data_IF_684137635852
#
_entry.id   IF_684137635852
#
_cell.length_a   1.000
_cell.length_b   1.000
_cell.length_c   1.000
_cell.angle_alpha   90.00
_cell.angle_beta   90.00
_cell.angle_gamma   90.00
#
_symmetry.space_group_name_H-M   'P 1'
#
loop_
_entity.id
_entity.type
_entity.pdbx_description
1 polymer ?
#
# COMPACT_ATOMS: atom_id res chain seq x y z
N UNK A 1 6.86 -0.77 -1.07
CA UNK A 1 7.03 -0.82 -3.46
C UNK A 1 8.16 0.03 -3.73
N UNK A 2 8.76 -0.30 -4.63
CA UNK A 2 9.61 0.65 -5.42
C UNK A 2 8.40 1.53 -5.84
N UNK A 3 7.29 2.07 -6.31
CA UNK A 3 6.80 3.15 -7.15
C UNK A 3 5.36 3.58 -6.29
N UNK A 4 5.72 4.47 -5.74
CA UNK A 4 5.00 6.18 -5.33
C UNK A 4 4.95 6.48 -5.83
N UNK A 5 4.06 8.18 -4.76
CA UNK A 5 4.03 9.69 -4.82
C UNK A 5 5.42 10.09 -4.20
N UNK A 6 5.51 9.68 -3.65
CA UNK A 6 7.08 10.09 -3.13
C UNK A 6 7.96 9.53 -3.83
N UNK A 7 8.18 8.56 -4.10
CA UNK A 7 9.53 8.18 -5.07
C UNK A 7 9.21 8.82 -6.84
N UNK A 8 8.25 9.17 -7.20
CA UNK A 8 7.67 10.03 -8.35
C UNK A 8 8.18 11.53 -7.74
N UNK A 9 7.50 12.31 -6.69
CA UNK A 9 8.13 13.62 -6.64
C UNK A 9 9.42 13.55 -6.37
N UNK A 10 10.30 12.96 -5.96
CA UNK A 10 11.60 12.85 -6.02
C UNK A 10 12.42 12.73 -7.01
N UNK A 11 12.13 11.62 -7.40
CA UNK A 11 12.78 11.89 -9.16
C UNK A 11 12.19 12.71 -9.83
N UNK A 12 11.09 13.61 -9.81
CA UNK A 12 10.98 14.68 -10.77
C UNK A 12 11.56 15.79 -9.87
N UNK A 13 12.13 16.59 -8.60
CA UNK A 13 12.90 17.16 -8.05
C UNK A 13 14.44 17.00 -8.57
N UNK A 14 14.89 15.43 -8.20
CA UNK A 14 16.06 15.50 -9.00
C UNK A 14 16.56 15.26 -10.82
N UNK A 15 15.01 15.18 -11.01
CA UNK A 15 15.47 15.12 -12.67
C UNK A 15 16.30 13.54 -13.12
N UNK A 16 16.02 12.43 -12.23
CA UNK A 16 16.21 11.04 -12.32
C UNK A 16 15.03 9.92 -12.94
N UNK A 17 15.22 9.33 -13.12
CA UNK A 17 13.73 8.06 -13.03
C UNK A 17 13.29 7.90 -11.70
N UNK A 18 12.10 7.40 -11.89
CA UNK A 18 11.45 6.96 -10.44
C UNK A 18 12.52 5.33 -10.27
N UNK A 19 12.99 4.69 -11.30
CA UNK A 19 13.77 3.49 -10.82
C UNK A 19 14.99 3.58 -10.17
N UNK A 20 15.67 4.93 -10.62
CA UNK A 20 16.99 4.84 -10.23
C UNK A 20 16.78 5.21 -8.62
N UNK A 21 15.83 6.49 -8.16
CA UNK A 21 15.43 6.84 -6.98
C UNK A 21 15.25 5.30 -6.04
N UNK A 22 14.25 4.18 -6.46
CA UNK A 22 14.09 3.74 -6.04
C UNK A 22 15.00 2.46 -5.24
N UNK A 23 16.15 1.89 -6.62
CA UNK A 23 17.28 1.35 -6.61
C UNK A 23 18.17 1.87 -5.87
N UNK A 24 18.30 3.24 -5.36
CA UNK A 24 19.41 4.05 -4.59
C UNK A 24 18.68 3.48 -3.30
N UNK A 25 17.73 4.18 -2.93
CA UNK A 25 17.27 3.65 -1.26
C UNK A 25 16.60 2.40 -0.70
N UNK A 26 16.82 1.39 -1.72
CA UNK A 26 16.63 -0.14 -1.48
C UNK A 26 17.92 -0.38 -1.38
N UNK A 27 18.65 0.26 -1.72
CA UNK A 27 20.46 -0.24 -1.21
C UNK A 27 20.57 0.14 -0.08
N UNK A 28 20.53 1.95 0.28
CA UNK A 28 20.72 2.09 1.39
C UNK A 28 19.69 1.74 2.64
N UNK A 29 18.34 1.29 2.38
CA UNK A 29 17.99 0.16 3.80
C UNK A 29 18.30 -0.43 3.86
N UNK A 30 18.82 -1.63 2.75
CA UNK A 30 19.67 -3.13 3.20
C UNK A 30 20.81 -2.46 4.02
N UNK A 31 21.68 -1.85 3.58
CA UNK A 31 22.78 -1.49 4.40
C UNK A 31 22.25 -0.84 6.13
N UNK A 32 21.41 -0.59 5.93
CA UNK A 32 20.52 -0.35 7.57
C UNK A 32 20.22 -1.60 8.13
N UNK A 33 19.91 -2.14 7.49
CA UNK A 33 18.89 -3.32 8.12
C UNK A 33 20.22 -4.42 8.75
N UNK A 34 21.14 -4.11 7.80
CA UNK A 34 22.74 -5.28 7.91
C UNK A 34 23.25 -4.75 8.95
N UNK A 35 23.15 -3.25 9.36
CA UNK A 35 23.97 -2.70 10.55
C UNK A 35 23.00 -3.35 11.41
N UNK A 36 21.94 -3.15 12.13
CA UNK A 36 21.10 -3.68 12.84
C UNK A 36 20.87 -5.20 12.70
N UNK A 37 21.98 -6.09 12.32
CA UNK A 37 21.86 -7.60 12.75
C UNK A 37 20.79 -8.51 12.04
N UNK A 38 19.74 -7.12 11.05
CA UNK A 38 18.70 -8.17 10.74
C UNK A 38 18.76 -8.85 9.60
N UNK A 39 18.57 -10.25 8.99
CA UNK A 39 18.54 -11.13 8.52
C UNK A 39 17.44 -10.38 7.46
N UNK A 40 18.28 -10.70 6.18
CA UNK A 40 17.07 -10.65 4.72
C UNK A 40 16.29 -11.99 4.65
N UNK A 41 14.74 -11.09 4.04
CA UNK A 41 13.70 -11.86 4.05
C UNK A 41 14.05 -13.33 2.45
N UNK A 42 13.29 -13.95 3.04
CA UNK A 42 13.46 -15.15 1.57
C UNK A 42 13.76 -14.64 0.54
N UNK A 43 12.14 -13.82 0.40
CA UNK A 43 11.98 -12.69 -0.98
C UNK A 43 11.78 -11.22 -0.68
N UNK A 44 12.05 -10.82 -1.43
CA UNK A 44 11.80 -9.41 -1.95
C UNK A 44 11.30 -8.91 -3.02
N UNK A 45 9.67 -9.01 -3.24
CA UNK A 45 9.14 -8.43 -4.29
C UNK A 45 9.57 -7.14 -4.85
N UNK A 46 9.46 -6.86 -5.49
CA UNK A 46 9.30 -5.64 -6.53
C UNK A 46 7.70 -5.02 -7.28
N UNK A 47 7.30 -4.33 -6.75
CA UNK A 47 5.59 -3.58 -7.51
C UNK A 47 6.08 -3.90 -9.00
N UNK A 48 6.96 -3.24 -9.24
CA UNK A 48 6.92 -2.87 -10.58
C UNK A 48 7.20 -4.34 -11.61
N UNK A 49 7.46 -4.73 -11.29
CA UNK A 49 7.59 -6.45 -11.33
C UNK A 49 6.63 -7.47 -11.57
N UNK A 50 5.27 -6.91 -10.78
CA UNK A 50 3.65 -7.50 -10.07
C UNK A 50 2.90 -6.48 -11.14
N UNK A 51 2.94 -6.33 -11.85
CA UNK A 51 2.01 -5.11 -12.51
C UNK A 51 0.67 -6.34 -13.43
N UNK A 52 0.94 -7.62 -13.72
CA UNK A 52 0.34 -8.29 -14.89
C UNK A 52 -0.30 -9.05 -13.78
N UNK A 53 -0.02 -9.61 -12.72
CA UNK A 53 -0.44 -10.07 -11.65
C UNK A 53 -1.66 -9.21 -11.07
N UNK A 54 -1.44 -7.27 -10.65
CA UNK A 54 -2.12 -6.68 -10.16
C UNK A 54 -3.04 -6.20 -11.36
N UNK A 55 -3.46 -6.39 -12.65
CA UNK A 55 -4.17 -6.36 -13.91
C UNK A 55 -4.80 -7.23 -14.01
N UNK A 56 -4.80 -8.96 -13.39
CA UNK A 56 -5.34 -9.82 -13.72
C UNK A 56 -6.42 -9.98 -12.13
N UNK A 57 -5.28 -9.51 -10.80
CA UNK A 57 -6.31 -9.81 -9.77
C UNK A 57 -7.33 -8.55 -9.84
N UNK A 58 -7.44 -7.02 -10.53
CA UNK A 58 -8.76 -6.01 -10.53
C UNK A 58 -9.57 -6.49 -11.67
N UNK A 59 -8.91 -7.32 -12.65
CA UNK A 59 -10.05 -8.11 -13.57
C UNK A 59 -10.92 -8.81 -13.09
N UNK A 60 -10.09 -9.53 -11.81
CA UNK A 60 -11.21 -10.72 -10.93
C UNK A 60 -12.27 -10.03 -10.49
N UNK A 61 -11.73 -8.54 -10.14
CA UNK A 61 -12.50 -8.16 -8.93
C UNK A 61 -13.55 -7.55 -9.79
N UNK A 62 -13.37 -7.05 -10.82
CA UNK A 62 -14.65 -6.09 -11.63
C UNK A 62 -15.55 -7.55 -12.55
N UNK A 63 -15.12 -8.68 -12.54
CA UNK A 63 -16.04 -9.84 -13.17
C UNK A 63 -16.48 -10.51 -11.99
N UNK A 64 -16.44 -10.41 -10.84
CA UNK A 64 -17.07 -10.63 -9.58
C UNK A 64 -18.04 -8.99 -8.82
N UNK A 65 -17.52 -8.44 -9.85
CA UNK A 65 -18.62 -6.72 -9.48
C UNK A 65 -18.12 -6.08 -8.09
N UNK A 66 -16.83 -6.87 -7.33
CA UNK A 66 -16.15 -6.14 -6.48
C UNK A 66 -15.66 -4.01 -6.81
N UNK A 67 -15.57 -4.37 -8.21
CA UNK A 67 -14.71 -3.48 -8.88
C UNK A 67 -15.41 -2.98 -10.42
N UNK A 68 -15.07 -1.52 -10.50
CA UNK A 68 -15.89 -0.67 -11.80
C UNK A 68 -14.57 0.16 -12.20
N UNK A 69 -14.87 0.55 -13.46
CA UNK A 69 -14.19 1.52 -14.23
C UNK A 69 -14.89 2.34 -14.48
N UNK A 70 -14.19 3.94 -14.03
CA UNK A 70 -14.88 5.02 -14.59
C UNK A 70 -13.85 5.99 -15.18
N UNK A 71 -13.54 6.12 -16.28
CA UNK A 71 -13.00 6.89 -17.07
C UNK A 71 -11.36 6.55 -17.08
N UNK A 72 -11.50 4.87 -16.81
CA UNK A 72 -9.75 4.70 -16.99
C UNK A 72 -9.56 4.52 -15.49
N UNK A 73 -10.27 5.19 -14.46
CA UNK A 73 -10.07 4.58 -13.38
C UNK A 73 -10.32 3.89 -12.61
N UNK A 74 -9.98 2.36 -11.93
CA UNK A 74 -10.53 1.55 -11.46
C UNK A 74 -10.90 1.55 -9.84
N UNK A 75 -11.66 1.35 -9.53
CA UNK A 75 -11.92 1.94 -8.03
C UNK A 75 -13.11 0.12 -7.45
N UNK A 76 -12.90 0.07 -6.21
CA UNK A 76 -13.21 -0.99 -5.30
C UNK A 76 -14.24 -0.41 -4.61
N UNK A 77 -15.28 -1.46 -4.88
CA UNK A 77 -16.90 -1.45 -4.25
C UNK A 77 -16.65 -1.74 -2.56
N UNK A 78 -16.44 -0.78 -1.72
CA UNK A 78 -16.20 -1.23 -0.30
C UNK A 78 -17.39 -1.80 0.41
N UNK A 79 -18.23 -1.25 -0.02
CA UNK A 79 -19.56 -1.81 0.85
C UNK A 79 -20.16 -2.79 0.32
N UNK A 80 -19.27 -3.85 -1.01
CA UNK A 80 -19.69 -4.72 -1.49
C UNK A 80 -19.53 -6.23 -0.25
N UNK A 81 -18.11 -5.73 -0.13
CA UNK A 81 -17.53 -6.83 0.99
C UNK A 81 -18.20 -6.67 2.49
N UNK A 82 -19.09 -7.43 2.63
CA UNK A 82 -19.88 -7.60 3.84
C UNK A 82 -18.67 -7.11 5.23
N UNK A 83 -17.40 -7.75 4.89
CA UNK A 83 -16.18 -8.17 6.24
C UNK A 83 -15.69 -7.04 6.55
N UNK A 84 -16.26 -5.92 6.10
CA UNK A 84 -15.17 -4.31 5.73
C UNK A 84 -15.04 -3.77 7.24
N UNK A 85 -13.78 -3.81 7.77
CA UNK A 85 -13.81 -3.00 9.33
C UNK A 85 -13.77 -4.46 9.81
N UNK A 86 -13.85 -5.51 9.46
CA UNK A 86 -13.27 -6.89 10.60
C UNK A 86 -11.87 -6.74 11.31
N UNK A 87 -10.94 -5.98 10.59
CA UNK A 87 -9.54 -5.83 11.32
C UNK A 87 -9.50 -4.86 12.18
N UNK A 88 -10.04 -3.82 11.28
CA UNK A 88 -9.99 -2.44 12.47
C UNK A 88 -10.82 -2.06 13.29
N UNK A 89 -11.78 -2.99 13.70
CA UNK A 89 -12.93 -3.01 14.44
C UNK A 89 -14.00 -1.39 13.87
N UNK A 90 -13.60 -0.94 13.14
CA UNK A 90 -14.49 0.27 12.36
C UNK A 90 -15.88 0.24 11.69
N UNK A 91 -16.31 0.92 11.60
CA UNK A 91 -18.10 0.53 11.45
C UNK A 91 -17.57 1.17 9.89
N UNK A 92 -18.44 0.85 8.84
CA UNK A 92 -18.63 1.52 7.76
C UNK A 92 -19.49 2.71 7.57
N UNK A 93 -20.21 2.72 8.77
CA UNK A 93 -21.50 3.77 8.47
C UNK A 93 -20.54 5.30 9.11
N UNK A 94 -19.81 4.89 10.04
CA UNK A 94 -19.10 5.88 11.22
C UNK A 94 -17.76 6.38 10.32
N UNK A 95 -17.68 5.71 9.25
CA UNK A 95 -16.35 6.24 8.28
C UNK A 95 -17.14 7.22 7.19
N UNK A 96 -18.04 7.11 6.91
CA UNK A 96 -19.28 7.92 5.73
C UNK A 96 -19.44 9.01 6.53
N UNK A 97 -19.29 9.28 7.99
CA UNK A 97 -19.31 10.52 8.44
C UNK A 97 -18.49 11.60 8.88
N UNK A 98 -17.27 10.72 8.51
CA UNK A 98 -15.69 11.54 8.84
C UNK A 98 -15.31 12.50 7.02
N UNK A 99 -15.84 11.42 6.40
CA UNK A 99 -15.54 11.77 4.68
C UNK A 99 -16.75 12.68 4.52
N UNK A 100 -17.19 13.29 4.76
CA UNK A 100 -17.93 14.16 4.65
C UNK A 100 -17.55 15.87 4.02
N UNK A 101 -16.61 15.73 5.15
CA UNK A 101 -16.00 17.20 5.11
C UNK A 101 -14.61 17.28 4.36
N UNK A 102 -13.88 16.67 3.73
CA UNK A 102 -12.76 16.53 3.07
C UNK A 102 -13.07 16.40 1.64
N UNK A 103 -13.41 17.04 0.85
CA UNK A 103 -13.55 16.55 -0.56
C UNK A 103 -11.77 16.73 -1.15
N UNK A 104 -11.94 15.65 -2.08
CA UNK A 104 -10.93 15.17 -2.77
C UNK A 104 -11.06 15.37 -4.11
N UNK A 105 -10.32 15.59 -4.30
CA UNK A 105 -10.21 16.57 -6.25
C UNK A 105 -10.54 14.49 -7.01
N UNK A 106 -11.35 14.86 -7.92
CA UNK A 106 -11.91 13.30 -8.01
C UNK A 106 -13.26 12.69 -7.31
N UNK A 107 -13.13 12.92 -6.34
CA UNK A 107 -14.52 12.21 -5.99
C UNK A 107 -15.85 12.03 -6.12
N UNK A 108 -16.33 13.07 -7.20
CA UNK A 108 -17.52 13.45 -7.94
C UNK A 108 -17.68 11.65 -9.05
N UNK A 109 -16.60 10.57 -9.36
CA UNK A 109 -16.75 9.48 -10.13
C UNK A 109 -16.65 8.52 -9.55
N UNK A 110 -16.91 8.81 -8.06
CA UNK A 110 -17.05 7.33 -7.43
C UNK A 110 -18.71 6.84 -7.24
N UNK A 111 -18.74 5.59 -6.84
CA UNK A 111 -20.05 5.05 -6.41
C UNK A 111 -20.56 5.29 -5.06
N UNK A 112 -19.77 5.22 -4.32
CA UNK A 112 -19.06 5.36 -2.86
C UNK A 112 -18.20 6.18 -2.55
N UNK A 113 -18.01 7.07 -1.42
CA UNK A 113 -17.20 7.68 -1.11
C UNK A 113 -15.95 6.97 -0.47
N UNK A 114 -16.24 6.20 0.56
CA UNK A 114 -15.32 4.91 0.67
C UNK A 114 -14.61 4.40 -0.08
N UNK A 115 -15.57 3.93 -1.60
CA UNK A 115 -14.65 3.28 -2.67
C UNK A 115 -13.28 3.93 -2.36
N UNK A 116 -12.24 3.06 -2.49
CA UNK A 116 -10.53 2.72 -3.06
C UNK A 116 -9.99 2.79 -4.55
N UNK A 117 -9.17 3.46 -4.43
CA UNK A 117 -8.33 3.01 -5.90
C UNK A 117 -7.82 1.99 -6.14
N UNK A 118 -7.89 0.81 -6.84
CA UNK A 118 -7.29 0.22 -7.63
C UNK A 118 -6.10 0.16 -8.64
N UNK A 119 -6.41 0.62 -9.59
CA UNK A 119 -5.87 1.77 -10.47
C UNK A 119 -6.23 2.80 -10.96
N UNK A 120 -4.61 3.47 -11.35
CA UNK A 120 -4.85 5.57 -11.93
C UNK A 120 -4.68 5.29 -12.72
N UNK A 121 -5.21 6.68 -13.94
CA UNK A 121 -4.60 6.65 -15.15
C UNK A 121 -3.25 7.55 -15.00
N UNK A 122 -2.45 7.30 -16.01
CA UNK A 122 -1.05 7.68 -15.85
C UNK A 122 -1.19 9.39 -15.81
N UNK A 123 -0.40 10.13 -15.31
CA UNK A 123 0.02 11.81 -15.43
C UNK A 123 1.01 12.15 -16.12
N UNK A 124 1.32 13.19 -16.26
CA UNK A 124 2.66 13.25 -16.87
C UNK A 124 3.69 13.23 -15.79
N UNK A 125 4.78 12.84 -16.01
CA UNK A 125 6.15 12.66 -15.40
C UNK A 125 6.07 11.47 -14.25
N UNK A 126 5.16 10.63 -14.20
CA UNK A 126 4.57 9.54 -13.71
C UNK A 126 5.12 8.09 -14.68
N UNK A 127 5.76 7.43 -13.59
CA UNK A 127 5.93 5.98 -14.97
C UNK A 127 4.67 5.31 -14.61
N UNK A 128 3.97 4.63 -15.69
CA UNK A 128 3.03 4.35 -16.57
C UNK A 128 3.14 2.35 -17.34
N UNK A 129 2.11 1.78 -16.89
CA UNK A 129 1.97 0.48 -17.70
C UNK A 129 0.71 0.35 -18.70
N UNK A 130 0.65 -0.09 -19.69
CA UNK A 130 -0.76 -0.67 -20.12
C UNK A 130 -1.58 -1.13 -19.59
N UNK A 131 -2.76 -0.84 -19.50
CA UNK A 131 -3.88 -2.03 -19.10
C UNK A 131 -5.32 -1.49 -19.55
N UNK A 132 -6.07 -3.19 -19.71
CA UNK A 132 -6.95 -3.13 -20.27
C UNK A 132 -8.70 -1.31 -19.98
N UNK A 133 -7.79 -0.88 -19.26
CA UNK A 133 -8.93 0.40 -18.59
C UNK A 133 -8.25 1.79 -19.01
N UNK A 134 -6.61 1.76 -18.75
CA UNK A 134 -6.06 3.25 -19.28
C UNK A 134 -4.10 2.50 -19.01
N UNK A 135 -3.96 3.81 -20.09
CA UNK A 135 -2.28 3.22 -19.40
C UNK A 135 -2.25 3.75 -18.25
N UNK A 136 -1.73 3.39 -16.90
CA UNK A 136 -1.62 3.95 -15.69
C UNK A 136 -0.70 3.46 -14.78
N UNK A 137 -0.83 3.57 -13.91
CA UNK A 137 -0.36 2.49 -12.58
C UNK A 137 -1.21 1.92 -11.08
N UNK A 138 -0.76 0.94 -10.43
CA UNK A 138 -2.26 0.55 -9.21
C UNK A 138 -2.22 1.09 -8.47
N UNK A 139 -3.19 1.08 -7.40
CA UNK A 139 -3.43 1.36 -6.13
C UNK A 139 -2.01 1.20 -5.47
N UNK A 140 -1.88 1.63 -4.33
CA UNK A 140 -1.11 0.63 -3.08
C UNK A 140 -1.28 -0.66 -2.71
N UNK A 141 -2.90 -0.53 -2.44
CA UNK A 141 -3.05 -1.70 -1.54
C UNK A 141 -3.29 -3.12 -2.28
N UNK A 142 -3.34 -2.59 -4.02
CA UNK A 142 -2.96 -4.01 -4.64
C UNK A 142 -2.19 -4.47 -4.44
N UNK A 143 -0.66 -3.77 -4.75
CA UNK A 143 0.48 -4.28 -4.57
C UNK A 143 0.82 -5.66 -3.87
N UNK A 144 0.61 -5.54 -2.45
CA UNK A 144 0.73 -6.34 -1.55
C UNK A 144 0.20 -7.41 -1.69
N UNK A 145 -1.47 -6.92 -1.71
CA UNK A 145 -2.58 -8.77 -2.34
C UNK A 145 -1.99 -9.26 -3.10
N UNK A 146 -1.37 -8.56 -4.44
CA UNK A 146 -0.67 -9.61 -5.51
C UNK A 146 0.72 -10.07 -5.02
N UNK A 147 1.79 -9.23 -4.50
CA UNK A 147 2.57 -10.23 -4.16
C UNK A 147 2.59 -11.49 -2.88
N UNK A 148 1.52 -10.90 -1.69
CA UNK A 148 1.34 -11.96 -0.76
C UNK A 148 0.95 -13.35 -1.47
N UNK A 149 0.20 -12.96 -2.30
CA UNK A 149 -0.80 -14.26 -3.18
C UNK A 149 0.18 -15.49 -4.17
N UNK A 150 1.38 -14.12 -4.62
CA UNK A 150 2.08 -15.00 -5.97
C UNK A 150 3.20 -15.65 -4.82
N UNK A 151 3.78 -15.26 -3.55
CA UNK A 151 4.71 -15.57 -3.15
C UNK A 151 4.66 -16.51 -1.67
N UNK A 152 3.79 -16.29 -1.36
CA UNK A 152 3.38 -16.80 -0.29
C UNK A 152 2.27 -18.08 -0.33
N UNK A 153 1.05 -17.07 -0.45
CA UNK A 153 -0.57 -18.15 -0.69
C UNK A 153 -1.64 -17.30 -1.07
N UNK A 154 -2.96 -17.87 -1.02
CA UNK A 154 -4.22 -17.40 -1.36
C UNK A 154 -4.64 -16.77 0.29
N UNK A 155 -4.13 -17.96 1.05
CA UNK A 155 -4.17 -17.59 2.81
C UNK A 155 -2.53 -17.76 3.61
N UNK A 156 -2.47 -16.76 4.11
CA UNK A 156 -1.34 -16.25 4.51
C UNK A 156 -0.95 -16.83 5.89
N UNK A 157 -0.08 -17.48 6.62
CA UNK A 157 0.06 -17.47 8.10
C UNK A 157 0.31 -16.32 8.93
N UNK A 158 1.00 -15.09 8.67
CA UNK A 158 1.17 -14.00 9.42
C UNK A 158 1.14 -12.80 8.93
N UNK A 159 0.28 -11.86 8.49
CA UNK A 159 0.42 -10.39 8.08
C UNK A 159 1.10 -9.48 8.87
N UNK A 160 1.94 -8.37 8.80
CA UNK A 160 2.62 -7.61 10.00
C UNK A 160 3.05 -6.60 9.64
N UNK A 161 2.85 -5.51 10.20
CA UNK A 161 2.94 -4.06 9.83
C UNK A 161 2.94 -3.11 11.10
N UNK A 162 3.16 -1.64 10.87
CA UNK A 162 2.70 -0.79 11.84
C UNK A 162 1.23 -0.91 12.37
N UNK A 163 1.06 -0.18 13.20
CA UNK A 163 -0.55 0.09 13.64
C UNK A 163 -1.48 1.12 13.12
N UNK A 164 -0.70 2.00 12.09
CA UNK A 164 -0.71 2.74 10.76
C UNK A 164 -1.54 1.96 10.08
N UNK A 165 -1.14 1.08 9.42
CA UNK A 165 -1.56 0.00 8.53
C UNK A 165 -2.81 -0.69 8.52
N UNK A 166 -3.30 -0.94 9.82
CA UNK A 166 -4.47 -1.58 10.31
C UNK A 166 -5.70 -0.78 9.44
N UNK A 167 -5.66 0.43 9.23
CA UNK A 167 -6.61 1.20 8.37
C UNK A 167 -6.31 2.68 7.68
N UNK A 168 -6.27 2.22 6.14
CA UNK A 168 -6.92 1.64 5.53
C UNK A 168 -6.24 0.35 5.12
N UNK A 169 -5.27 0.20 4.81
CA UNK A 169 -3.93 -0.31 3.93
C UNK A 169 -4.47 -1.65 4.44
N UNK A 170 -4.29 -2.11 5.54
CA UNK A 170 -4.52 -3.70 5.40
C UNK A 170 -5.91 -4.15 5.37
N UNK A 171 -6.72 -3.19 5.90
CA UNK A 171 -8.52 -3.58 5.62
C UNK A 171 -8.90 -3.66 4.12
N UNK A 172 -8.09 -2.76 2.99
CA UNK A 172 -8.57 -3.21 1.83
C UNK A 172 -7.40 -4.36 1.31
N UNK A 173 -6.36 -4.73 1.73
CA UNK A 173 -5.73 -5.86 1.37
C UNK A 173 -6.52 -7.06 1.92
N UNK A 174 -7.42 -7.14 2.90
CA UNK A 174 -8.66 -8.29 3.69
C UNK A 174 -9.53 -7.84 1.94
N UNK A 175 -10.13 -6.75 1.94
CA UNK A 175 -11.17 -6.96 0.96
C UNK A 175 -11.16 -7.39 -0.52
N UNK A 176 -9.27 -7.19 -0.92
CA UNK A 176 -9.01 -7.23 -2.03
C UNK A 176 -9.07 -8.44 -2.21
N UNK A 177 -7.87 -9.25 -1.34
CA UNK A 177 -7.51 -11.03 -1.20
C UNK A 177 -9.12 -11.49 -1.34
N UNK A 178 -9.50 -11.55 -0.22
CA UNK A 178 -10.69 -12.05 0.31
C UNK A 178 -11.75 -12.51 -0.90
N UNK A 179 -12.16 -11.48 -1.59
CA UNK A 179 -13.08 -11.37 -2.44
C UNK A 179 -12.77 -12.06 -4.12
N UNK A 180 -11.38 -11.53 -4.39
CA UNK A 180 -10.55 -12.14 -5.88
C UNK A 180 -10.44 -14.05 -5.11
N UNK A 181 -9.59 -14.31 -3.64
CA UNK A 181 -9.48 -15.33 -3.71
C UNK A 181 -11.03 -16.54 -3.60
N UNK A 182 -11.57 -16.26 -2.39
CA UNK A 182 -13.02 -16.65 -1.90
C UNK A 182 -12.78 -17.55 -0.82
N UNK A 183 -11.03 -17.13 0.04
CA UNK A 183 -11.04 -17.57 0.97
C UNK A 183 -9.64 -16.62 2.41
N UNK A 184 -10.14 -16.80 3.55
CA UNK A 184 -9.36 -15.98 4.01
C UNK A 184 -8.00 -15.32 3.92
N UNK A 185 -8.03 -14.26 3.84
CA UNK A 185 -6.16 -13.59 3.66
C UNK A 185 -5.14 -13.75 4.54
N UNK A 186 -5.59 -13.63 5.91
CA UNK A 186 -4.40 -14.14 7.17
C UNK A 186 -5.14 -14.78 7.93
N UNK A 187 -4.74 -15.55 8.17
CA UNK A 187 -4.34 -16.38 10.03
C UNK A 187 -4.55 -15.37 11.05
N UNK A 188 -3.34 -14.71 11.30
CA UNK A 188 -2.84 -14.24 12.48
C UNK A 188 -2.64 -12.79 11.69
N UNK A 189 -2.93 -11.81 12.58
CA UNK A 189 -2.04 -10.08 12.04
C UNK A 189 -1.15 -9.97 13.74
N UNK A 190 -0.30 -9.46 12.98
CA UNK A 190 0.69 -8.74 14.13
C UNK A 190 0.95 -7.24 13.70
N UNK A 191 0.67 -6.10 14.59
CA UNK A 191 0.68 -5.03 14.45
C UNK A 191 1.86 -4.23 16.03
N UNK A 192 3.12 -3.75 15.59
CA UNK A 192 3.21 -2.68 16.00
C UNK A 192 3.17 -1.30 16.47
N UNK A 193 3.44 -0.85 17.78
CA UNK A 193 2.73 0.43 18.21
C UNK A 193 4.18 1.37 17.83
N UNK A 194 3.78 2.65 17.42
CA UNK A 194 4.82 3.67 17.46
C UNK A 194 5.48 4.41 18.16
N UNK A 195 7.11 4.03 17.59
CA UNK A 195 8.04 4.84 18.45
C UNK A 195 7.95 6.04 19.26
N UNK A 196 8.04 6.11 20.47
CA UNK A 196 7.90 7.44 20.88
C UNK A 196 9.15 8.06 21.54
N UNK A 197 9.22 9.24 21.23
CA UNK A 197 9.78 10.34 21.57
C UNK A 197 9.29 10.89 22.69
N UNK A 198 9.77 10.94 23.89
CA UNK A 198 9.33 12.35 25.23
C UNK A 198 7.77 12.43 25.07
N UNK A 199 7.62 10.74 24.79
CA UNK A 199 5.86 10.39 24.78
C UNK A 199 5.05 10.77 23.44
N UNK A 200 5.71 11.26 22.86
CA UNK A 200 5.25 11.80 21.62
C UNK A 200 5.37 11.00 20.30
N UNK A 201 4.58 10.75 19.10
CA UNK A 201 4.94 10.16 17.97
C UNK A 201 6.45 10.32 17.05
N UNK A 202 6.98 9.16 17.34
CA UNK A 202 8.40 9.81 16.42
C UNK A 202 8.01 9.99 14.93
N UNK A 203 7.99 11.06 14.26
CA UNK A 203 7.70 11.49 13.20
C UNK A 203 8.63 12.59 12.36
N UNK A 204 8.41 12.19 11.02
CA UNK A 204 9.50 13.45 10.25
C UNK A 204 8.75 14.61 10.10
N UNK A 205 7.30 14.85 10.11
CA UNK A 205 6.47 15.93 10.23
C UNK A 205 6.86 17.12 11.60
N UNK A 206 7.02 16.43 12.65
CA UNK A 206 7.08 17.02 13.95
C UNK A 206 8.78 16.75 14.16
N UNK A 207 9.54 16.65 13.35
CA UNK A 207 11.00 16.72 13.27
C UNK A 207 11.89 15.99 14.52
N UNK A 208 11.08 15.38 15.78
CA UNK A 208 11.66 14.29 16.54
C UNK A 208 12.51 12.85 16.37
N UNK A 209 12.33 12.89 14.81
CA UNK A 209 12.97 11.20 14.36
C UNK A 209 14.67 11.03 14.06
N UNK A 210 15.17 10.41 14.63
CA UNK A 210 15.83 9.64 14.27
C UNK A 210 16.32 8.79 12.95
N UNK A 211 16.76 8.42 12.46
CA UNK A 211 17.41 8.03 11.23
C UNK A 211 18.53 6.60 12.04
N UNK A 212 18.23 5.36 11.41
CA UNK A 212 19.40 3.98 11.80
C UNK A 212 20.66 4.90 11.96
N UNK A 213 21.18 5.25 10.83
CA UNK A 213 22.38 6.13 10.46
C UNK A 213 22.94 7.20 11.82
N UNK A 214 21.77 8.15 12.32
CA UNK A 214 22.44 8.65 13.39
C UNK A 214 22.49 8.67 14.57
N UNK A 215 21.29 7.08 15.02
CA UNK A 215 21.62 6.06 16.17
C UNK A 215 23.16 6.01 16.07
N UNK A 216 23.57 4.93 14.70
CA UNK A 216 24.75 4.70 14.83
C UNK A 216 26.24 5.21 15.22
N UNK A 217 26.32 6.82 15.07
CA UNK A 217 26.91 7.67 15.02
C UNK A 217 27.24 7.81 17.19
N UNK A 218 26.43 7.26 17.63
CA UNK A 218 26.68 7.46 19.14
C UNK A 218 26.78 6.35 19.74
N UNK A 219 25.52 5.10 19.28
CA UNK A 219 25.61 3.98 19.56
C UNK A 219 26.27 3.21 18.64
N UNK A 220 26.47 1.25 19.31
CA UNK A 220 26.79 0.19 18.57
C UNK A 220 25.13 -0.31 18.14
N UNK A 221 25.27 -0.77 16.76
CA UNK A 221 23.70 -1.07 16.37
C UNK A 221 23.78 -2.58 16.66
N UNK A 222 24.24 -3.39 17.24
CA UNK A 222 24.42 -4.92 17.68
C UNK A 222 23.90 -5.02 19.09
#
# INVERSE_FOLDING_TARGET
>A
TDVDDKIIKKANEEGVSAEEISTRYIAECKKDMEGMNIKPATTHPLATQEIGGMIDMIQTLIDKGYAYNVNGTVYYRTRKFEGYGKLSKKNIDDLEAGHRDIKVAGEDEKEDPLDFVLWKPKKEGEPSWPSPWSDGRPGWHIECSVMAKKYLADEIDIHAGGEDLIFPHHENEIAQSEAANGVQFAKYWMHNAFLNIDNKKMSKSLGNFFTVRDISKEYDLQ
#
